data_IF_741988443050
#
_entry.id   IF_741988443050
#
_cell.length_a   1.000
_cell.length_b   1.000
_cell.length_c   1.000
_cell.angle_alpha   90.00
_cell.angle_beta   90.00
_cell.angle_gamma   90.00
#
_symmetry.space_group_name_H-M   'P 1'
#
loop_
_entity.id
_entity.type
_entity.pdbx_description
1 polymer ?
#
# COMPACT_ATOMS: atom_id res chain seq x y z
N UNK A 1 -38.50 4.43 -21.17
CA UNK A 1 -37.14 3.94 -21.46
C UNK A 1 -35.90 3.60 -21.19
N UNK A 2 -35.44 2.64 -20.77
CA UNK A 2 -34.30 2.31 -20.07
C UNK A 2 -32.90 2.99 -20.16
N UNK A 3 -31.79 3.37 -19.33
CA UNK A 3 -30.87 3.80 -19.64
C UNK A 3 -29.88 2.75 -20.63
N UNK A 4 -30.30 1.74 -20.82
CA UNK A 4 -29.24 0.48 -21.66
C UNK A 4 -29.72 1.04 -23.09
N UNK A 5 -30.83 1.78 -23.52
CA UNK A 5 -31.21 1.96 -25.03
C UNK A 5 -30.31 2.97 -25.34
N UNK A 6 -29.28 3.62 -24.86
CA UNK A 6 -28.66 5.22 -25.09
C UNK A 6 -27.05 4.56 -25.27
N UNK A 7 -26.95 3.46 -24.80
CA UNK A 7 -25.36 3.28 -25.24
C UNK A 7 -24.93 2.57 -26.39
N UNK A 8 -24.11 3.72 -27.20
CA UNK A 8 -23.59 3.83 -28.50
C UNK A 8 -22.57 2.89 -28.57
N UNK A 9 -21.24 2.75 -27.88
CA UNK A 9 -20.20 2.54 -27.31
C UNK A 9 -19.84 2.17 -26.14
N UNK A 10 -18.93 1.11 -25.84
CA UNK A 10 -18.44 0.77 -24.69
C UNK A 10 -17.14 0.74 -24.32
N UNK A 11 -16.36 1.25 -23.62
CA UNK A 11 -15.20 1.24 -23.54
C UNK A 11 -14.32 0.77 -22.28
N UNK A 12 -13.04 -0.29 -22.40
CA UNK A 12 -12.63 -0.99 -21.12
C UNK A 12 -11.73 -0.46 -20.79
N UNK A 13 -10.87 -0.19 -19.75
CA UNK A 13 -9.35 0.04 -19.42
C UNK A 13 -9.52 -0.61 -18.08
N UNK A 14 -7.98 -0.93 -17.73
CA UNK A 14 -7.13 -1.96 -16.96
C UNK A 14 -6.80 0.02 -16.06
N UNK A 15 -7.59 -0.08 -14.95
CA UNK A 15 -6.60 0.94 -13.74
C UNK A 15 -5.62 -0.12 -13.10
N UNK A 16 -4.59 1.01 -12.74
CA UNK A 16 -3.44 0.48 -11.84
C UNK A 16 -3.62 1.16 -10.05
N UNK A 17 -4.08 0.36 -9.48
CA UNK A 17 -5.04 0.96 -8.17
C UNK A 17 -4.20 1.55 -7.55
N UNK A 18 -2.74 0.38 -7.65
CA UNK A 18 -1.45 0.93 -6.64
C UNK A 18 -0.48 2.25 -7.04
N UNK A 19 -1.22 2.47 -8.68
CA UNK A 19 0.11 3.79 -8.63
C UNK A 19 -1.00 4.76 -8.72
N UNK A 20 -2.29 4.93 -8.23
CA UNK A 20 -2.94 6.15 -7.81
C UNK A 20 -2.40 6.48 -6.25
N UNK A 21 -2.95 5.42 -5.72
CA UNK A 21 -2.47 4.87 -4.47
C UNK A 21 -0.75 5.89 -3.93
N UNK A 22 0.46 5.16 -4.81
CA UNK A 22 1.41 6.18 -4.87
C UNK A 22 1.18 7.74 -4.77
N UNK A 23 0.62 7.63 -6.09
CA UNK A 23 0.36 9.50 -6.09
C UNK A 23 -0.39 10.07 -4.97
N UNK A 24 -0.93 9.50 -4.06
CA UNK A 24 -0.96 9.88 -2.59
C UNK A 24 -0.21 9.81 -1.87
N UNK A 25 0.26 9.16 -1.72
CA UNK A 25 1.82 9.14 -0.68
C UNK A 25 2.88 10.16 -1.40
N UNK A 26 3.01 10.43 -2.71
CA UNK A 26 3.83 11.14 -3.11
C UNK A 26 3.64 13.10 -2.81
N UNK A 27 2.10 12.90 -2.45
CA UNK A 27 1.62 14.62 -2.29
C UNK A 27 1.77 14.73 -1.01
N UNK A 28 1.14 13.67 -0.24
CA UNK A 28 1.55 13.88 1.19
C UNK A 28 2.77 14.06 1.44
N UNK A 29 3.89 13.11 1.21
CA UNK A 29 5.24 13.16 1.93
C UNK A 29 5.75 14.30 1.50
N UNK A 30 5.42 14.82 0.26
CA UNK A 30 6.27 16.30 -0.09
C UNK A 30 5.63 17.33 0.67
N UNK A 31 3.88 17.27 0.99
CA UNK A 31 3.32 18.44 2.11
C UNK A 31 3.73 18.28 3.40
N UNK A 32 4.25 17.11 3.54
CA UNK A 32 4.84 16.35 5.13
C UNK A 32 6.43 17.31 5.65
N UNK A 33 7.39 17.09 4.43
CA UNK A 33 8.37 17.05 4.15
C UNK A 33 8.62 19.13 4.08
N UNK A 34 7.42 19.66 3.83
CA UNK A 34 7.64 21.06 3.51
C UNK A 34 6.93 22.01 4.33
N UNK A 35 6.59 21.32 5.50
CA UNK A 35 5.54 21.77 6.52
C UNK A 35 6.37 22.51 7.52
N UNK A 36 6.34 23.49 8.22
CA UNK A 36 7.16 23.89 8.92
C UNK A 36 6.79 23.56 10.61
N UNK A 37 5.14 23.12 10.91
CA UNK A 37 4.03 22.98 11.59
C UNK A 37 3.36 21.77 11.50
N UNK A 38 3.04 21.03 12.26
CA UNK A 38 2.05 19.68 12.15
C UNK A 38 1.79 19.00 10.54
N UNK A 39 2.91 18.13 10.45
CA UNK A 39 2.25 17.02 10.16
C UNK A 39 1.89 15.64 10.02
N UNK A 40 1.24 15.71 11.02
CA UNK A 40 0.84 14.26 11.29
C UNK A 40 -0.18 14.01 10.53
N UNK A 41 -1.38 14.75 10.30
CA UNK A 41 -2.30 14.08 9.10
C UNK A 41 -1.60 13.95 7.78
N UNK A 42 -0.48 14.47 6.94
CA UNK A 42 0.21 14.15 5.97
C UNK A 42 1.45 12.78 6.51
N UNK A 43 1.94 12.68 7.72
CA UNK A 43 2.34 11.60 7.35
C UNK A 43 1.17 9.93 7.60
N UNK A 44 0.14 10.16 8.28
CA UNK A 44 -1.13 9.60 8.72
C UNK A 44 -1.43 8.93 6.80
N UNK A 45 -1.63 9.89 6.07
CA UNK A 45 -1.52 9.78 4.94
C UNK A 45 -1.27 8.57 3.97
N UNK A 46 0.27 9.33 4.04
CA UNK A 46 1.58 8.34 3.89
C UNK A 46 1.57 7.44 4.16
N UNK A 47 1.13 6.98 5.39
CA UNK A 47 0.95 5.34 6.04
C UNK A 47 0.11 4.57 5.49
N UNK A 48 -1.06 5.09 5.26
CA UNK A 48 -2.57 4.17 4.96
C UNK A 48 -2.19 4.73 3.88
N UNK A 49 -1.75 5.35 2.75
CA UNK A 49 -1.75 4.86 1.59
C UNK A 49 -0.59 4.20 0.77
N UNK A 50 0.49 3.91 1.73
CA UNK A 50 1.43 3.29 1.39
C UNK A 50 1.34 1.50 1.66
N UNK A 51 0.15 1.42 2.77
CA UNK A 51 -0.04 -0.01 2.72
C UNK A 51 -1.46 -0.29 2.02
N UNK A 52 -1.97 0.72 1.61
CA UNK A 52 -3.15 0.27 0.64
C UNK A 52 -2.69 0.23 -0.96
N UNK A 53 -1.24 0.52 -0.89
CA UNK A 53 -0.69 0.66 -2.34
C UNK A 53 0.08 -0.56 -2.58
N UNK A 54 0.36 -1.01 -1.92
CA UNK A 54 1.42 -2.35 -1.17
C UNK A 54 0.37 -3.76 -1.12
N UNK A 55 -1.08 -3.46 -0.79
CA UNK A 55 -2.24 -4.58 -0.91
C UNK A 55 -2.59 -4.55 -2.34
N UNK A 56 -2.67 -3.71 -3.20
CA UNK A 56 -3.12 -3.23 -4.36
C UNK A 56 -2.27 -3.48 -5.42
N UNK A 57 -0.60 -3.52 -5.16
CA UNK A 57 0.17 -4.27 -5.60
C UNK A 57 0.48 -5.51 -5.63
N UNK A 58 0.38 -6.31 -4.65
CA UNK A 58 0.27 -7.57 -4.56
C UNK A 58 -1.38 -8.42 -4.84
N UNK A 59 -2.21 -7.45 -5.33
CA UNK A 59 -3.37 -7.82 -6.08
C UNK A 59 -3.10 -7.71 -7.38
N UNK A 60 -2.16 -7.14 -7.89
CA UNK A 60 -2.32 -6.98 -9.40
C UNK A 60 -0.87 -8.18 -9.47
N UNK A 61 -0.35 -8.43 -9.21
CA UNK A 61 0.78 -9.34 -9.16
C UNK A 61 0.49 -10.54 -8.97
N UNK A 62 -0.57 -10.91 -8.20
CA UNK A 62 -0.97 -12.36 -7.70
C UNK A 62 -1.38 -13.19 -8.77
N UNK A 63 -2.53 -12.52 -9.72
CA UNK A 63 -2.99 -13.39 -10.90
C UNK A 63 -2.07 -13.95 -11.93
N UNK A 64 -0.43 -13.43 -11.74
CA UNK A 64 0.39 -13.45 -12.85
C UNK A 64 1.37 -14.67 -12.49
N UNK A 65 1.79 -14.90 -10.81
CA UNK A 65 1.79 -16.32 -10.11
C UNK A 65 0.95 -17.51 -10.06
N UNK A 66 -0.31 -17.10 -9.75
CA UNK A 66 -1.29 -18.05 -9.10
C UNK A 66 -2.85 -17.68 -10.15
N UNK A 67 -2.87 -18.58 -11.16
CA UNK A 67 -4.09 -19.41 -11.82
C UNK A 67 -5.19 -19.12 -10.92
N UNK A 68 -5.59 -19.45 -9.58
CA UNK A 68 -6.20 -19.33 -9.06
C UNK A 68 -6.74 -18.26 -8.02
N UNK A 69 -5.94 -16.69 -8.67
CA UNK A 69 -6.03 -15.76 -7.24
C UNK A 69 -7.06 -15.18 -6.93
N UNK A 70 -8.31 -15.03 -7.62
CA UNK A 70 -9.25 -14.33 -7.51
C UNK A 70 -10.20 -14.97 -6.04
N UNK A 71 -10.20 -16.17 -5.92
CA UNK A 71 -10.96 -16.36 -4.82
C UNK A 71 -10.29 -16.98 -3.54
N UNK A 72 -8.78 -16.70 -3.73
CA UNK A 72 -7.75 -17.12 -2.63
C UNK A 72 -7.60 -15.44 -2.14
N UNK A 73 -7.09 -14.50 -2.84
CA UNK A 73 -6.92 -13.09 -2.30
C UNK A 73 -7.90 -12.45 -1.37
N UNK A 74 -9.36 -12.93 -1.44
CA UNK A 74 -10.38 -12.18 -0.35
C UNK A 74 -10.06 -12.86 0.34
N UNK A 75 -9.27 -13.91 1.03
CA UNK A 75 -9.36 -14.67 2.13
C UNK A 75 -7.46 -14.59 3.23
N UNK A 76 -7.03 -13.83 1.76
CA UNK A 76 -4.93 -13.89 2.70
C UNK A 76 -5.62 -12.13 2.94
N UNK A 77 -4.65 -12.03 4.24
CA UNK A 77 -4.24 -11.07 4.96
C UNK A 77 -3.00 -10.48 3.80
N UNK A 78 -2.27 -8.85 3.45
CA UNK A 78 -2.18 -8.69 2.71
C UNK A 78 -0.24 -9.16 3.00
N UNK A 79 0.32 -9.81 3.88
CA UNK A 79 0.79 -10.56 4.59
C UNK A 79 1.31 -11.57 3.92
N UNK A 80 -0.04 -13.08 3.89
CA UNK A 80 0.15 -13.74 3.52
C UNK A 80 -0.26 -13.85 1.69
N UNK A 81 -0.86 -12.99 1.42
CA UNK A 81 -0.35 -12.64 -0.10
C UNK A 81 1.16 -12.75 -0.53
N UNK A 82 2.21 -11.81 0.17
CA UNK A 82 3.07 -12.13 -0.23
C UNK A 82 3.60 -12.91 -0.07
N UNK A 83 3.58 -14.03 1.22
CA UNK A 83 4.24 -15.11 1.36
C UNK A 83 3.75 -16.11 0.49
N UNK A 84 2.87 -16.44 0.04
CA UNK A 84 2.56 -17.42 -1.00
C UNK A 84 2.73 -16.56 -2.45
N UNK A 85 3.02 -15.93 -2.88
CA UNK A 85 3.28 -15.02 -4.01
C UNK A 85 4.86 -15.44 -4.15
N UNK A 86 5.68 -15.45 -3.46
CA UNK A 86 6.98 -15.68 -3.09
C UNK A 86 7.21 -16.62 -3.14
N UNK A 87 6.53 -18.09 -2.43
CA UNK A 87 6.83 -19.41 -2.31
C UNK A 87 6.64 -19.93 -3.66
N UNK A 88 5.41 -19.73 -4.41
CA UNK A 88 5.09 -20.19 -5.66
C UNK A 88 6.78 -19.76 -6.88
N UNK A 89 6.96 -18.34 -6.66
CA UNK A 89 8.40 -18.19 -7.26
C UNK A 89 9.79 -18.60 -6.90
N UNK A 90 9.80 -19.50 -5.40
CA UNK A 90 11.14 -19.62 -4.79
C UNK A 90 11.45 -18.57 -4.54
N UNK A 91 11.17 -17.47 -4.26
CA UNK A 91 11.86 -16.14 -3.84
C UNK A 91 12.17 -16.09 -2.08
N UNK A 92 13.16 -16.08 -1.54
CA UNK A 92 13.47 -15.77 -0.32
C UNK A 92 13.25 -14.39 -0.17
N UNK A 93 12.84 -13.88 1.21
CA UNK A 93 12.87 -12.86 2.09
C UNK A 93 12.41 -13.40 3.28
N UNK A 94 13.06 -12.28 4.12
CA UNK A 94 12.58 -11.67 5.85
C UNK A 94 11.65 -10.80 6.12
N UNK A 95 10.77 -10.94 6.89
CA UNK A 95 9.73 -10.05 7.27
C UNK A 95 10.51 -8.97 8.81
N UNK A 96 11.71 -9.38 8.80
CA UNK A 96 13.33 -9.04 9.90
C UNK A 96 13.60 -7.77 8.84
N UNK A 97 13.86 -7.63 7.99
CA UNK A 97 14.50 -6.82 7.01
C UNK A 97 13.72 -6.34 6.11
N UNK A 98 14.45 -4.77 5.67
CA UNK A 98 13.63 -4.05 4.49
C UNK A 98 14.16 -5.09 3.17
N UNK A 99 13.20 -4.42 2.72
CA UNK A 99 12.01 -3.43 2.60
C UNK A 99 11.11 -4.08 3.29
N UNK A 100 11.00 -5.27 3.51
CA UNK A 100 9.75 -5.90 4.37
C UNK A 100 9.45 -5.99 5.51
N UNK A 101 10.38 -5.76 6.32
CA UNK A 101 10.22 -5.10 7.23
C UNK A 101 9.30 -3.81 7.57
N UNK A 102 9.42 -3.26 6.56
CA UNK A 102 8.51 -1.79 6.54
C UNK A 102 6.83 -2.20 6.04
N UNK A 103 7.47 -3.11 5.11
CA UNK A 103 5.97 -3.43 4.68
C UNK A 103 5.28 -4.13 5.71
N UNK A 104 5.57 -4.82 7.00
CA UNK A 104 4.79 -5.32 7.68
C UNK A 104 4.37 -4.55 8.84
N UNK A 105 5.69 -3.45 9.23
CA UNK A 105 5.01 -2.43 10.05
C UNK A 105 3.79 -1.80 9.58
N UNK A 106 4.08 -1.29 8.00
CA UNK A 106 2.68 -0.45 7.56
C UNK A 106 1.32 -1.28 7.85
N UNK A 107 1.40 -2.79 7.48
CA UNK A 107 -0.01 -3.52 7.37
C UNK A 107 -0.68 -3.68 8.96
N UNK A 108 0.61 -3.31 9.79
CA UNK A 108 0.11 -3.32 11.35
C UNK A 108 -0.63 -2.25 11.29
N UNK A 109 0.09 -1.30 11.27
CA UNK A 109 -0.63 0.27 11.16
C UNK A 109 -2.04 0.63 10.59
N UNK A 110 -2.09 -0.01 9.54
CA UNK A 110 -2.89 -0.21 8.41
C UNK A 110 -4.34 -1.11 9.03
N UNK A 111 -4.20 -2.03 9.76
CA UNK A 111 -5.00 -2.57 10.74
C UNK A 111 -5.61 -2.09 11.84
N UNK A 112 -4.25 -1.29 12.45
CA UNK A 112 -5.12 -0.46 13.58
C UNK A 112 -5.62 0.57 13.37
N UNK A 113 -5.47 1.43 12.65
CA UNK A 113 -6.40 2.30 12.16
C UNK A 113 -7.97 2.07 11.59
N UNK A 114 -7.54 0.95 10.58
CA UNK A 114 -8.94 0.80 10.33
C UNK A 114 -10.07 -0.01 11.48
N UNK A 115 -9.29 -0.71 12.64
CA UNK A 115 -10.36 -0.71 13.83
C UNK A 115 -10.38 0.20 15.06
N UNK A 116 -9.88 1.66 14.21
CA UNK A 116 -9.30 2.47 15.57
C UNK A 116 -11.19 2.85 15.99
N UNK A 117 -11.36 2.98 17.57
CA UNK A 117 -12.34 2.95 18.66
C UNK A 117 -12.19 4.20 19.19
N UNK A 118 -12.99 4.72 19.87
CA UNK A 118 -12.90 5.62 20.68
C UNK A 118 -12.37 5.13 21.91
N UNK A 119 -11.24 5.54 22.45
CA UNK A 119 -10.33 4.85 23.73
C UNK A 119 -9.37 5.56 24.60
N UNK A 120 -9.54 5.30 25.58
CA UNK A 120 -8.43 6.51 26.34
C UNK A 120 -7.39 6.11 26.31
N UNK A 121 -6.16 7.16 25.89
CA UNK A 121 -5.32 6.38 25.27
C UNK A 121 -3.90 6.60 26.78
N UNK A 122 -3.08 5.80 26.94
CA UNK A 122 -1.81 5.84 28.21
C UNK A 122 -0.88 6.69 27.45
N UNK A 123 -0.18 6.93 27.70
CA UNK A 123 1.00 8.32 27.90
C UNK A 123 2.37 7.81 28.70
N UNK A 124 3.31 7.94 28.27
CA UNK A 124 4.60 8.08 29.26
C UNK A 124 5.21 9.51 28.82
N UNK A 125 5.42 10.07 29.76
CA UNK A 125 6.78 10.66 29.30
C UNK A 125 8.03 10.89 29.92
N UNK A 126 8.88 10.65 29.31
CA UNK A 126 10.13 10.45 29.33
C UNK A 126 11.10 11.33 30.13
N UNK A 127 12.45 11.17 30.77
CA UNK A 127 12.98 12.17 31.35
C UNK A 127 13.41 13.06 30.47
N UNK A 128 13.68 13.01 29.36
CA UNK A 128 13.86 13.80 28.20
C UNK A 128 12.44 15.08 27.59
N UNK A 129 11.45 14.32 28.26
CA UNK A 129 10.28 15.29 27.60
C UNK A 129 9.76 14.36 27.14
N UNK A 130 9.74 13.69 25.81
CA UNK A 130 9.71 12.53 24.84
C UNK A 130 8.20 12.02 24.95
N UNK A 131 6.93 11.77 24.57
CA UNK A 131 5.94 11.10 25.09
C UNK A 131 6.09 10.39 24.13
N UNK A 132 5.88 9.20 24.80
CA UNK A 132 5.63 7.21 24.18
C UNK A 132 4.15 6.98 24.71
N UNK A 133 3.72 6.25 23.42
CA UNK A 133 2.14 5.50 23.53
C UNK A 133 2.71 4.55 22.46
N UNK A 134 1.88 3.72 22.71
CA UNK A 134 1.32 2.45 21.69
C UNK A 134 0.39 2.66 20.98
N UNK A 135 -0.57 3.87 21.30
CA UNK A 135 -1.49 3.86 20.16
C UNK A 135 -1.16 4.28 18.62
N UNK A 136 -2.04 4.15 18.07
CA UNK A 136 -1.72 4.09 16.59
C UNK A 136 -0.86 5.68 15.86
N UNK A 137 -1.24 6.22 16.68
CA UNK A 137 -1.13 7.66 16.45
C UNK A 137 0.19 8.06 16.42
N UNK A 138 1.19 7.24 17.32
CA UNK A 138 2.77 7.39 17.96
C UNK A 138 3.53 7.01 16.15
N UNK A 139 2.63 6.44 15.78
CA UNK A 139 3.58 6.40 14.49
C UNK A 139 3.54 7.17 13.57
N UNK A 140 2.41 8.09 13.47
CA UNK A 140 2.65 8.84 12.28
C UNK A 140 3.72 10.18 12.59
N UNK A 141 5.16 9.91 12.13
CA UNK A 141 6.30 10.42 12.56
C UNK A 141 6.60 10.64 11.28
N UNK A 142 7.09 11.90 10.72
CA UNK A 142 8.06 12.30 9.28
C UNK A 142 9.05 10.95 9.11
N UNK A 143 9.91 10.71 10.05
CA UNK A 143 11.13 10.31 9.72
C UNK A 143 10.59 8.39 9.36
N UNK A 144 9.48 7.90 9.99
CA UNK A 144 8.78 6.58 10.15
C UNK A 144 8.02 6.83 8.56
N UNK A 145 7.52 7.94 8.24
CA UNK A 145 6.50 8.47 7.10
C UNK A 145 7.79 7.60 5.68
N UNK A 146 8.57 8.79 5.67
CA UNK A 146 9.49 8.97 5.00
C UNK A 146 10.73 6.87 4.69
N UNK A 147 10.76 6.30 5.39
CA UNK A 147 11.35 5.03 5.47
C UNK A 147 10.59 4.47 5.21
N UNK A 148 9.20 4.24 5.64
CA UNK A 148 7.79 3.18 4.87
C UNK A 148 7.66 3.43 3.61
N UNK A 149 7.05 4.78 3.07
CA UNK A 149 6.99 5.44 1.71
C UNK A 149 7.93 4.53 1.20
N UNK A 150 9.44 5.09 1.10
CA UNK A 150 10.62 4.61 0.52
C UNK A 150 10.67 2.82 0.29
N UNK A 151 10.64 2.83 1.21
CA UNK A 151 10.71 0.80 1.10
C UNK A 151 9.49 0.13 0.48
N UNK A 152 8.05 0.71 0.71
CA UNK A 152 7.33 0.42 -0.43
C UNK A 152 7.51 0.51 -1.76
N UNK A 153 7.99 1.73 -1.92
CA UNK A 153 8.28 2.23 -3.31
C UNK A 153 9.13 1.47 -4.28
N UNK A 154 10.41 1.12 -3.04
CA UNK A 154 11.71 0.22 -3.62
C UNK A 154 10.83 -1.04 -3.96
N UNK A 155 10.47 -1.98 -2.89
CA UNK A 155 9.71 -3.20 -3.08
C UNK A 155 8.35 -3.43 -4.50
N UNK A 156 8.08 -2.31 -4.65
CA UNK A 156 6.73 -2.20 -5.97
C UNK A 156 7.54 -2.00 -7.49
N UNK A 157 8.92 -1.76 -7.35
CA UNK A 157 10.37 -1.78 -8.00
C UNK A 157 10.97 -2.74 -8.48
N UNK A 158 11.04 -3.34 -7.29
CA UNK A 158 12.55 -4.99 -7.67
C UNK A 158 11.54 -5.99 -7.14
N UNK A 159 10.23 -5.93 -6.89
CA UNK A 159 9.78 -7.06 -6.71
C UNK A 159 9.23 -7.83 -7.92
N UNK A 160 8.83 -6.90 -9.03
CA UNK A 160 8.43 -8.00 -9.90
C UNK A 160 9.34 -8.20 -10.96
N UNK A 161 10.29 -7.90 -10.94
CA UNK A 161 12.05 -8.54 -11.45
C UNK A 161 12.32 -9.70 -10.81
N UNK A 162 12.67 -9.87 -9.45
CA UNK A 162 12.55 -11.04 -8.51
C UNK A 162 11.56 -12.09 -8.86
N UNK A 163 10.50 -11.66 -9.07
CA UNK A 163 9.01 -12.52 -9.59
C UNK A 163 9.40 -12.90 -10.86
N UNK A 164 9.70 -12.45 -11.72
CA UNK A 164 9.60 -12.79 -13.40
C UNK A 164 8.03 -12.19 -13.76
N UNK A 165 7.76 -11.30 -13.32
CA UNK A 165 6.28 -10.55 -13.21
C UNK A 165 6.17 -9.43 -14.06
N UNK A 166 5.37 -8.85 -14.72
CA UNK A 166 4.92 -7.55 -15.86
C UNK A 166 4.17 -6.76 -15.20
N UNK A 167 4.87 -5.46 -14.84
CA UNK A 167 4.18 -4.60 -13.91
C UNK A 167 4.35 -3.43 -15.51
N UNK A 168 3.08 -2.19 -15.77
CA UNK A 168 3.68 -1.11 -16.24
C UNK A 168 4.21 -0.23 -15.75
N UNK A 169 4.64 0.85 -16.61
CA UNK A 169 5.52 2.15 -15.92
C UNK A 169 5.16 2.34 -14.73
N UNK A 170 6.10 2.99 -13.89
CA UNK A 170 5.75 3.38 -12.44
C UNK A 170 4.68 4.95 -12.54
N UNK A 171 4.70 5.60 -13.65
CA UNK A 171 3.46 6.37 -13.14
C UNK A 171 2.12 5.97 -14.44
N UNK A 172 2.34 4.98 -15.28
CA UNK A 172 0.81 4.40 -15.54
C UNK A 172 -0.45 4.10 -14.67
N UNK A 173 -0.79 5.00 -15.04
CA UNK A 173 -2.62 4.84 -14.06
C UNK A 173 -3.49 4.08 -14.81
N UNK A 174 -3.18 4.15 -16.21
CA UNK A 174 -4.08 3.01 -16.88
C UNK A 174 -3.92 2.84 -17.76
N UNK A 175 -4.11 1.70 -18.44
CA UNK A 175 -3.99 1.19 -20.08
C UNK A 175 -5.57 0.45 -20.40
N UNK A 176 -5.85 1.47 -21.98
CA UNK A 176 -7.08 0.71 -22.76
C UNK A 176 -6.72 -0.55 -23.04
N UNK A 177 -8.12 -1.04 -22.89
CA UNK A 177 -8.30 -2.62 -23.15
C UNK A 177 -9.12 -2.60 -24.44
N UNK A 178 -9.26 -2.69 -25.82
CA UNK A 178 -9.38 -2.63 -26.95
C UNK A 178 -11.01 -3.24 -27.13
N UNK A 179 -11.48 -2.78 -27.83
CA UNK A 179 -13.01 -2.79 -27.80
C UNK A 179 -13.19 -4.08 -27.32
N UNK A 180 -14.43 -4.41 -26.45
CA UNK A 180 -15.31 -5.38 -26.52
C UNK A 180 -16.03 -5.55 -27.23
N UNK A 181 -15.91 -6.31 -28.15
CA UNK A 181 -17.41 -6.89 -29.23
C UNK A 181 -18.02 -7.65 -29.01
#
# INVERSE_FOLDING_TARGET
MTEAARITKSHKYRAYSYTYLLMAVHKSIRRAQNSERDTFVDCLNVLLYSALAAEAFLNHIGPQVFPHWEPLKKKLSPQEKLDVIAAAKGVKFSWGAEPYQSLAEVIRFRNLVAHAETTDVDYTVLSDGRVVSSHWQSYCQLDVAERISASIEALIKTLPKELGVIVPQANTLAAEISEVT
#
